data_IF_437048980977
#
_entry.id   IF_437048980977
#
_cell.length_a   1.000
_cell.length_b   1.000
_cell.length_c   1.000
_cell.angle_alpha   90.00
_cell.angle_beta   90.00
_cell.angle_gamma   90.00
#
_symmetry.space_group_name_H-M   'P 1'
#
loop_
_entity.id
_entity.type
_entity.pdbx_description
1 polymer ?
#
# COMPACT_ATOMS: atom_id res chain seq x y z
N UNK A 1 14.56 -9.78 4.33
CA UNK A 1 13.06 -10.45 3.28
C UNK A 1 12.44 -8.74 3.14
N UNK A 2 12.44 -8.72 1.91
CA UNK A 2 10.87 -7.58 1.74
C UNK A 2 9.94 -7.93 1.97
N UNK A 3 9.29 -7.15 3.14
CA UNK A 3 7.68 -7.59 3.16
C UNK A 3 6.64 -6.99 2.21
N UNK A 4 5.48 -7.43 1.63
CA UNK A 4 4.94 -6.22 1.06
C UNK A 4 3.08 -6.44 2.00
N UNK A 5 3.05 -4.83 1.71
CA UNK A 5 1.33 -4.99 1.65
C UNK A 5 0.51 -4.40 0.46
N UNK A 6 0.16 -4.94 0.29
CA UNK A 6 -1.24 -4.70 -0.73
C UNK A 6 -2.46 -4.12 -0.20
N UNK A 7 -2.58 -2.15 -1.11
CA UNK A 7 -3.49 -1.77 -0.55
C UNK A 7 -4.61 -1.57 -2.12
N UNK A 8 -5.67 -1.88 -1.54
CA UNK A 8 -6.76 -2.31 -2.49
C UNK A 8 -8.15 -1.67 -2.20
N UNK A 9 -8.61 -0.38 -3.11
CA UNK A 9 -9.38 0.54 -3.60
C UNK A 9 -10.89 -0.10 -4.01
N UNK A 10 -11.80 0.06 -3.20
CA UNK A 10 -13.26 -0.30 -4.00
C UNK A 10 -13.80 0.60 -4.75
N UNK A 11 -12.99 1.65 -5.35
CA UNK A 11 -13.65 2.49 -6.05
C UNK A 11 -12.16 2.60 -7.47
N UNK A 12 -12.46 2.23 -8.37
CA UNK A 12 -11.64 2.76 -9.52
C UNK A 12 -10.35 3.69 -9.70
N UNK A 13 -9.59 3.87 -9.19
CA UNK A 13 -8.24 4.82 -8.87
C UNK A 13 -7.67 5.05 -10.03
N UNK A 14 -7.98 6.08 -10.88
CA UNK A 14 -7.16 6.55 -12.07
C UNK A 14 -5.16 6.43 -11.54
N UNK A 15 -4.27 5.46 -12.15
CA UNK A 15 -3.02 5.05 -11.59
C UNK A 15 -2.26 6.79 -11.54
N UNK A 16 -3.24 7.79 -12.37
CA UNK A 16 -1.96 9.10 -12.81
C UNK A 16 -2.68 9.81 -11.68
N UNK A 17 -3.86 9.96 -10.78
CA UNK A 17 -4.18 10.42 -10.08
C UNK A 17 -3.56 9.58 -8.65
N UNK A 18 -3.85 8.78 -8.41
CA UNK A 18 -3.06 7.95 -7.58
C UNK A 18 -1.44 7.88 -7.11
N UNK A 19 -1.02 8.19 -8.32
CA UNK A 19 0.76 8.42 -8.74
C UNK A 19 0.81 10.64 -7.58
N UNK A 20 -0.01 11.38 -8.46
CA UNK A 20 -0.22 12.48 -7.93
C UNK A 20 -0.46 12.56 -6.44
N UNK A 21 -1.30 12.11 -6.30
CA UNK A 21 -1.79 11.75 -4.31
C UNK A 21 -0.40 11.37 -3.66
N UNK A 22 0.38 10.10 -4.07
CA UNK A 22 1.63 9.89 -3.24
C UNK A 22 2.58 10.78 -3.26
N UNK A 23 2.74 11.61 -4.32
CA UNK A 23 3.78 12.42 -4.62
C UNK A 23 3.34 13.75 -3.38
N UNK A 24 2.15 13.66 -3.30
CA UNK A 24 1.56 14.98 -2.24
C UNK A 24 1.95 14.61 -0.72
N UNK A 25 1.92 13.09 -0.96
CA UNK A 25 2.03 12.47 0.55
C UNK A 25 3.40 12.97 1.13
N UNK A 26 4.27 12.38 -0.09
CA UNK A 26 5.63 12.50 0.01
C UNK A 26 6.73 13.53 0.53
N UNK A 27 5.84 14.77 -0.39
CA UNK A 27 6.19 15.97 -0.07
C UNK A 27 5.56 16.47 1.50
N UNK A 28 4.28 16.08 1.24
CA UNK A 28 4.09 16.55 3.45
C UNK A 28 5.12 15.62 4.56
N UNK A 29 5.21 13.82 3.89
CA UNK A 29 6.59 14.08 4.78
C UNK A 29 7.71 13.29 4.72
N UNK A 30 8.09 14.79 3.68
CA UNK A 30 9.60 15.46 3.23
C UNK A 30 10.67 13.58 2.80
N UNK A 31 9.58 13.15 2.18
CA UNK A 31 9.75 12.17 0.94
C UNK A 31 10.38 12.99 -0.08
N UNK A 32 11.47 12.04 -0.72
CA UNK A 32 11.71 11.84 -1.80
C UNK A 32 10.96 11.48 -3.12
N UNK A 33 10.67 11.17 -3.93
CA UNK A 33 10.06 10.27 -5.20
C UNK A 33 10.93 9.92 -6.47
N UNK A 34 11.15 8.91 -6.58
CA UNK A 34 11.87 8.56 -7.88
C UNK A 34 11.01 7.63 -8.69
N UNK A 35 10.44 7.93 -9.88
CA UNK A 35 9.33 6.90 -10.02
C UNK A 35 10.15 6.40 -11.56
N UNK A 36 9.85 5.31 -12.00
CA UNK A 36 9.86 4.40 -12.88
C UNK A 36 8.79 3.72 -13.92
N UNK A 37 8.83 3.43 -15.07
CA UNK A 37 7.84 2.46 -15.88
C UNK A 37 8.17 0.99 -16.64
N UNK A 38 7.90 0.16 -16.43
CA UNK A 38 7.62 -0.77 -17.42
C UNK A 38 6.69 -1.27 -18.23
N UNK A 39 6.98 -1.12 -19.49
CA UNK A 39 5.95 -1.18 -20.45
C UNK A 39 5.38 -3.30 -20.94
N UNK A 40 6.78 -3.45 -20.32
CA UNK A 40 6.42 -4.97 -20.85
C UNK A 40 5.77 -5.61 -19.29
N UNK A 41 5.28 -5.46 -18.24
CA UNK A 41 4.52 -5.65 -16.85
C UNK A 41 3.36 -4.90 -16.64
N UNK A 42 3.25 -3.79 -17.79
CA UNK A 42 2.63 -2.22 -17.27
C UNK A 42 2.46 -2.36 -15.62
N UNK A 43 3.91 -2.24 -14.90
CA UNK A 43 3.88 -1.92 -13.65
C UNK A 43 4.69 -0.08 -13.99
N UNK A 44 4.16 0.70 -12.88
CA UNK A 44 4.61 1.66 -12.87
C UNK A 44 5.01 1.20 -10.57
N UNK A 45 6.36 2.06 -10.66
CA UNK A 45 7.50 1.99 -9.24
C UNK A 45 7.50 3.37 -9.31
N UNK A 46 7.44 3.66 -7.76
CA UNK A 46 7.74 5.10 -7.11
C UNK A 46 8.41 4.69 -5.25
N UNK A 47 9.43 4.97 -5.49
CA UNK A 47 10.72 4.97 -4.58
C UNK A 47 10.50 6.30 -3.67
N UNK A 48 10.41 5.93 -2.06
CA UNK A 48 9.95 7.10 -1.43
C UNK A 48 10.97 6.86 -0.78
N UNK A 49 11.73 7.98 -0.38
CA UNK A 49 12.98 7.79 0.76
C UNK A 49 12.77 9.34 1.49
N UNK A 50 13.99 9.17 2.55
CA UNK A 50 14.05 10.48 3.09
C UNK A 50 15.44 10.48 3.12
N UNK A 51 15.99 11.29 2.66
CA UNK A 51 17.75 12.25 2.88
C UNK A 51 18.17 11.71 4.22
N UNK A 52 19.62 11.20 4.47
CA UNK A 52 19.72 10.94 5.82
C UNK A 52 19.41 9.45 6.36
N UNK A 53 18.47 8.82 5.74
CA UNK A 53 17.91 7.31 7.04
C UNK A 53 18.48 6.25 5.33
N UNK A 54 18.69 5.08 5.66
CA UNK A 54 18.72 4.06 4.67
C UNK A 54 17.63 3.45 4.72
N UNK A 55 16.44 4.05 4.74
CA UNK A 55 14.93 3.47 4.50
C UNK A 55 14.46 3.94 3.36
N UNK A 56 13.74 3.20 2.63
CA UNK A 56 13.28 3.58 1.25
C UNK A 56 11.39 2.20 1.25
N UNK A 57 10.56 3.11 0.84
CA UNK A 57 9.61 2.44 0.50
C UNK A 57 9.69 2.14 -1.20
N UNK A 58 8.92 0.85 -1.50
CA UNK A 58 9.39 0.84 -2.88
C UNK A 58 7.63 0.46 -3.10
N UNK A 59 6.50 1.68 -4.16
CA UNK A 59 5.18 1.73 -4.27
C UNK A 59 5.21 1.05 -5.79
N UNK A 60 4.76 -0.20 -5.78
CA UNK A 60 4.61 -0.82 -7.25
C UNK A 60 2.97 -0.53 -7.81
N UNK A 61 2.90 -0.21 -9.07
CA UNK A 61 1.34 -0.30 -9.33
C UNK A 61 1.08 -1.28 -10.28
N UNK A 62 0.40 -2.05 -10.19
CA UNK A 62 -0.22 -3.25 -11.24
C UNK A 62 -1.57 -2.78 -12.07
N UNK A 63 -1.60 -2.34 -13.30
CA UNK A 63 -2.57 -2.42 -13.96
C UNK A 63 -3.29 -3.93 -14.97
N UNK A 64 -4.81 -3.63 -14.48
CA UNK A 64 -5.72 -4.47 -15.09
C UNK A 64 -5.47 -5.81 -15.65
N UNK A 65 -4.44 -5.92 -16.52
CA UNK A 65 -5.00 -6.83 -17.47
C UNK A 65 -4.74 -8.88 -17.06
N UNK A 66 -3.46 -8.66 -15.97
CA UNK A 66 -3.54 -9.85 -15.46
C UNK A 66 -3.64 -10.31 -14.19
N UNK A 67 -4.60 -9.34 -13.12
CA UNK A 67 -4.46 -8.95 -12.09
C UNK A 67 -5.78 -9.95 -11.41
N UNK A 68 -6.78 -9.39 -12.34
CA UNK A 68 -8.72 -9.54 -12.04
C UNK A 68 -9.39 -11.01 -11.47
N UNK A 69 -8.36 -12.07 -12.61
CA UNK A 69 -9.24 -13.31 -12.13
C UNK A 69 -8.74 -14.05 -10.93
N UNK A 70 -7.33 -14.00 -10.53
CA UNK A 70 -6.48 -14.36 -9.58
C UNK A 70 -6.51 -14.45 -8.24
N UNK A 71 -6.69 -12.56 -7.82
CA UNK A 71 -6.66 -11.78 -7.11
C UNK A 71 -8.42 -11.94 -6.34
N UNK A 72 -9.36 -11.81 -6.97
CA UNK A 72 -10.56 -11.30 -6.90
C UNK A 72 -11.05 -13.52 -6.63
N UNK A 73 -10.58 -14.03 -6.81
CA UNK A 73 -10.83 -15.28 -6.10
C UNK A 73 -10.13 -15.69 -4.77
N UNK A 74 -8.99 -15.37 -4.46
CA UNK A 74 -7.94 -15.99 -3.53
C UNK A 74 -9.02 -14.84 -2.23
N UNK A 75 -9.38 -13.80 -2.60
CA UNK A 75 -9.60 -13.16 -1.32
C UNK A 75 -10.90 -12.30 -1.62
N UNK A 76 -12.01 -12.66 -2.16
CA UNK A 76 -13.57 -12.82 -2.75
C UNK A 76 -13.53 -11.10 -2.92
N UNK A 77 -12.96 -10.45 -3.47
CA UNK A 77 -13.08 -9.08 -3.58
C UNK A 77 -13.56 -9.23 -5.20
N UNK A 78 -14.74 -8.25 -4.99
CA UNK A 78 -15.49 -7.99 -6.37
C UNK A 78 -15.43 -6.87 -6.97
N UNK A 79 -15.15 -6.50 -8.00
CA UNK A 79 -15.19 -5.14 -8.96
C UNK A 79 -13.94 -3.57 -8.01
N UNK A 80 -12.66 -4.46 -8.42
CA UNK A 80 -11.48 -3.16 -7.69
C UNK A 80 -10.87 -3.27 -8.91
N UNK A 81 -10.52 -2.23 -8.75
CA UNK A 81 -9.64 -1.59 -10.13
C UNK A 81 -8.18 -1.78 -9.76
N UNK A 82 -7.69 -1.81 -8.85
CA UNK A 82 -6.16 -1.14 -8.87
C UNK A 82 -5.52 -1.55 -7.72
N UNK A 83 -3.93 -2.54 -7.71
CA UNK A 83 -3.46 -2.98 -6.49
C UNK A 83 -2.38 -2.24 -6.21
N UNK A 84 -2.17 -1.53 -4.81
CA UNK A 84 -0.73 -0.77 -5.16
C UNK A 84 0.32 -1.96 -3.80
N UNK A 85 1.02 -2.10 -4.48
CA UNK A 85 2.00 -3.12 -3.71
C UNK A 85 3.47 -2.29 -2.53
N UNK A 86 3.46 -2.27 -1.61
CA UNK A 86 4.28 -1.75 -0.83
C UNK A 86 5.15 -2.45 -0.24
N UNK A 87 6.36 -2.35 -0.76
CA UNK A 87 7.52 -2.78 -0.47
C UNK A 87 8.56 -2.17 0.98
N UNK A 88 8.73 -2.61 2.28
CA UNK A 88 8.87 -2.33 3.74
C UNK A 88 10.09 -3.23 4.00
N UNK A 89 10.99 -2.41 5.17
CA UNK A 89 11.40 -3.03 5.90
C UNK A 89 10.37 -2.99 7.51
N UNK A 90 10.71 -4.03 8.40
CA UNK A 90 9.95 -4.29 9.55
C UNK A 90 10.38 -3.11 10.61
N UNK A 91 11.44 -2.72 10.28
CA UNK A 91 11.98 -1.37 10.93
C UNK A 91 12.10 0.15 10.62
N UNK A 92 11.01 -0.02 9.31
CA UNK A 92 10.87 1.17 8.17
C UNK A 92 9.94 2.19 9.19
N UNK A 93 10.53 2.97 9.75
CA UNK A 93 9.94 4.44 10.41
C UNK A 93 8.82 4.93 9.02
N UNK A 94 8.89 5.14 7.77
CA UNK A 94 8.15 5.86 6.64
C UNK A 94 6.90 4.65 6.51
N UNK A 95 6.89 3.70 6.72
CA UNK A 95 5.77 2.14 6.45
C UNK A 95 4.44 3.52 7.07
N UNK A 96 4.23 3.41 8.76
CA UNK A 96 3.24 3.96 9.33
C UNK A 96 2.68 5.05 8.81
N UNK A 97 3.81 6.38 8.47
CA UNK A 97 3.36 7.96 8.48
C UNK A 97 2.60 7.47 7.19
N UNK A 98 3.29 7.02 6.03
CA UNK A 98 3.07 6.92 4.59
C UNK A 98 1.18 6.32 4.81
N UNK A 99 1.07 5.26 5.62
CA UNK A 99 -0.28 4.29 5.30
C UNK A 99 -1.45 5.21 6.28
N UNK A 100 -1.16 6.05 7.21
CA UNK A 100 -1.87 7.39 7.47
C UNK A 100 -2.17 8.18 6.34
N UNK A 101 -1.51 8.86 5.95
CA UNK A 101 -1.83 10.09 5.42
C UNK A 101 -2.43 9.27 3.71
N UNK A 102 -2.32 8.30 3.20
CA UNK A 102 -2.80 7.46 2.13
C UNK A 102 -4.13 6.75 3.00
N UNK A 103 -4.90 6.47 3.85
CA UNK A 103 -6.05 6.22 4.10
C UNK A 103 -6.44 8.23 4.89
N UNK A 104 -5.94 8.82 4.95
CA UNK A 104 -6.73 9.82 4.82
C UNK A 104 -7.25 10.62 3.38
N UNK A 105 -6.77 10.66 2.48
CA UNK A 105 -7.05 11.17 1.35
C UNK A 105 -7.61 10.10 0.01
N UNK A 106 -7.48 8.90 0.64
CA UNK A 106 -8.32 7.52 -0.14
C UNK A 106 -9.17 7.16 0.60
N UNK A 107 -10.53 7.60 0.51
CA UNK A 107 -11.70 6.81 0.88
C UNK A 107 -11.44 5.55 0.48
N UNK A 108 -12.43 4.13 1.29
CA UNK A 108 -12.47 2.93 0.91
C UNK A 108 -11.38 2.10 0.47
N UNK A 109 -10.37 2.45 1.16
CA UNK A 109 -9.03 1.38 1.01
C UNK A 109 -8.75 0.30 2.23
N UNK A 110 -8.43 -0.77 1.16
CA UNK A 110 -8.83 -2.10 2.56
C UNK A 110 -7.18 -2.32 2.33
N UNK A 111 -6.62 -2.78 3.31
CA UNK A 111 -4.91 -3.37 3.10
C UNK A 111 -5.40 -4.73 3.76
N UNK A 112 -4.47 -5.45 2.96
CA UNK A 112 -3.76 -7.17 2.96
C UNK A 112 -2.18 -7.73 2.86
N UNK A 113 -2.14 -8.04 3.63
CA UNK A 113 -0.63 -8.67 4.51
C UNK A 113 -0.89 -9.88 3.78
N UNK A 114 0.43 -10.09 3.01
CA UNK A 114 0.52 -11.03 2.32
C UNK A 114 0.25 -12.74 2.95
N UNK A 115 0.91 -12.46 4.14
CA UNK A 115 0.96 -13.30 5.31
C UNK A 115 -0.16 -13.72 6.28
N UNK A 116 -1.39 -13.00 5.86
CA UNK A 116 -2.57 -13.55 6.50
C UNK A 116 -3.22 -14.72 5.71
N UNK A 117 -3.88 -15.44 6.51
CA UNK A 117 -4.77 -17.04 5.64
C UNK A 117 -6.00 -16.14 4.46
N UNK A 118 -5.74 -16.78 3.90
CA UNK A 118 -6.53 -16.67 2.38
C UNK A 118 -8.05 -17.01 2.68
N UNK A 119 -8.76 -16.26 2.41
CA UNK A 119 -10.01 -15.86 2.17
C UNK A 119 -10.93 -14.90 2.82
N UNK A 120 -12.57 -15.08 2.24
CA UNK A 120 -13.26 -13.57 3.02
C UNK A 120 -12.97 -13.27 4.44
N UNK A 121 -12.45 -11.73 4.48
CA UNK A 121 -12.11 -11.39 5.63
C UNK A 121 -10.59 -11.57 6.04
N UNK A 122 -9.72 -11.87 5.47
CA UNK A 122 -8.47 -11.88 5.42
C UNK A 122 -8.48 -10.03 5.36
N UNK A 123 -8.75 -9.20 5.69
CA UNK A 123 -8.46 -7.80 5.77
C UNK A 123 -8.19 -7.78 7.49
N UNK A 124 -6.26 -6.87 7.21
CA UNK A 124 -5.24 -7.20 7.99
C UNK A 124 -5.91 -5.81 9.01
N UNK A 125 -6.14 -3.99 8.27
CA UNK A 125 -6.58 -2.85 9.06
C UNK A 125 -7.55 -1.96 8.58
N UNK A 126 -8.59 -1.88 9.10
CA UNK A 126 -9.69 -0.88 8.91
C UNK A 126 -8.87 0.32 8.97
N UNK A 127 -9.55 1.45 8.42
CA UNK A 127 -8.88 2.42 8.28
C UNK A 127 -8.64 3.55 9.83
N UNK A 128 -9.55 3.22 10.69
CA UNK A 128 -9.44 3.28 12.24
C UNK A 128 -8.26 3.04 13.05
N UNK A 129 -8.15 1.79 12.96
CA UNK A 129 -7.14 0.73 13.20
C UNK A 129 -5.69 1.59 13.25
N UNK A 130 -5.11 2.01 11.55
CA UNK A 130 -4.42 2.66 10.85
C UNK A 130 -4.14 4.06 11.55
N UNK A 131 -5.40 4.75 11.49
CA UNK A 131 -5.07 6.06 12.17
C UNK A 131 -4.96 6.09 13.39
N UNK A 132 -5.41 5.54 14.67
CA UNK A 132 -5.02 5.31 16.09
C UNK A 132 -3.64 5.07 16.19
N UNK A 133 -3.09 4.27 15.75
CA UNK A 133 -2.08 3.30 15.95
C UNK A 133 -1.04 4.05 16.55
N UNK A 134 -0.31 4.89 17.58
CA UNK A 134 0.36 5.68 18.20
C UNK A 134 1.76 5.12 17.87
N UNK A 135 2.10 3.73 17.58
CA UNK A 135 3.78 3.51 17.53
C UNK A 135 4.24 3.47 16.23
N UNK A 136 5.71 3.13 15.60
CA UNK A 136 6.20 3.91 15.04
C UNK A 136 6.59 2.19 13.69
N UNK A 137 6.27 0.39 15.06
CA UNK A 137 6.79 -0.07 14.80
C UNK A 137 5.87 -0.74 13.44
N UNK A 138 5.85 -1.07 12.31
CA UNK A 138 4.97 -1.61 11.31
C UNK A 138 4.52 -3.29 11.89
N UNK A 139 5.46 -3.99 12.27
CA UNK A 139 5.54 -5.35 12.82
C UNK A 139 3.99 -5.15 13.33
N UNK A 140 4.24 -4.40 14.63
CA UNK A 140 3.06 -4.79 15.19
C UNK A 140 1.76 -4.16 14.81
N UNK A 141 1.83 -3.12 14.01
CA UNK A 141 1.00 -2.79 13.30
C UNK A 141 0.18 -4.18 12.85
N UNK A 142 1.20 -4.54 11.75
CA UNK A 142 0.67 -6.31 11.05
C UNK A 142 0.18 -6.77 11.74
N UNK A 143 0.69 -7.37 13.16
CA UNK A 143 0.47 -8.36 14.28
C UNK A 143 -0.62 -8.42 14.64
N UNK A 144 -1.29 -7.33 14.40
CA UNK A 144 -2.42 -6.95 15.66
C UNK A 144 -3.78 -7.19 15.16
N UNK A 145 -4.46 -8.19 15.46
CA UNK A 145 -6.09 -9.12 15.04
C UNK A 145 -6.90 -7.79 14.36
N UNK A 146 -7.70 -8.03 13.45
CA UNK A 146 -8.57 -7.22 13.07
C UNK A 146 -9.94 -7.64 13.80
N UNK A 147 -10.37 -6.95 14.28
CA UNK A 147 -11.80 -6.63 15.05
C UNK A 147 -12.82 -6.79 13.95
#
# INVERSE_FOLDING_TARGET
MANSINIISKEYLNTEELILVIEKIAKRLSYKAIKSYSEEYDVTEIDLFRENLNNNLNITFSRKSYYDDTFNNLYGINNYGIMISIEYSYEDIMLIPFLKEIMSEIPNILIYNEETPKGIDSIIFNKSQVLNFPQKDAYKLLNTPSI
#
